data_IF_717500849966
#
_entry.id   IF_717500849966
#
_cell.length_a   1.000
_cell.length_b   1.000
_cell.length_c   1.000
_cell.angle_alpha   90.00
_cell.angle_beta   90.00
_cell.angle_gamma   90.00
#
_symmetry.space_group_name_H-M   'P 1'
#
loop_
_entity.id
_entity.type
_entity.pdbx_description
1 polymer ?
#
# COMPACT_ATOMS: atom_id res chain seq x y z
N UNK A 1 -20.41 -7.09 -4.26
CA UNK A 1 -19.20 -6.90 -5.64
C UNK A 1 -18.02 -6.03 -5.29
N UNK A 2 -16.84 -6.69 -5.98
CA UNK A 2 -15.55 -6.15 -5.58
C UNK A 2 -15.60 -4.18 -5.84
N UNK A 3 -14.73 -3.48 -5.34
CA UNK A 3 -14.98 -2.25 -5.94
C UNK A 3 -13.15 -1.78 -5.59
N UNK A 4 -13.07 -0.56 -6.42
CA UNK A 4 -11.72 0.20 -6.35
C UNK A 4 -10.69 0.49 -5.18
N UNK A 5 -11.89 0.70 -3.97
CA UNK A 5 -11.80 1.02 -3.19
C UNK A 5 -10.41 0.44 -1.85
N UNK A 6 -10.31 -0.61 -2.61
CA UNK A 6 -9.64 -1.78 -1.60
C UNK A 6 -8.08 -1.23 -2.09
N UNK A 7 -7.62 -0.66 -3.51
CA UNK A 7 -6.53 0.06 -3.47
C UNK A 7 -6.62 1.09 -3.70
N UNK A 8 -4.96 1.46 -2.87
CA UNK A 8 -4.71 2.34 -2.52
C UNK A 8 -3.83 3.24 -3.59
N UNK A 9 -4.23 4.28 -4.45
CA UNK A 9 -3.46 4.97 -4.96
C UNK A 9 -3.04 6.00 -4.86
N UNK A 10 -4.15 7.00 -4.34
CA UNK A 10 -3.87 8.29 -3.77
C UNK A 10 -3.49 8.78 -2.60
N UNK A 11 -2.81 9.67 -2.73
CA UNK A 11 -2.04 10.36 -1.10
C UNK A 11 -3.21 10.34 0.00
N UNK A 12 -4.06 10.53 -0.23
CA UNK A 12 -5.24 10.91 0.34
C UNK A 12 -5.79 9.43 1.24
N UNK A 13 -5.80 8.53 0.39
CA UNK A 13 -6.26 7.22 0.36
C UNK A 13 -4.89 6.47 1.31
N UNK A 14 -4.01 6.67 1.17
CA UNK A 14 -2.48 6.14 2.00
C UNK A 14 -2.41 7.15 2.90
N UNK A 15 -3.02 8.32 3.10
CA UNK A 15 -3.13 8.78 4.34
C UNK A 15 -4.02 8.30 5.62
N UNK A 16 -5.47 7.91 4.80
CA UNK A 16 -6.59 7.57 6.01
C UNK A 16 -6.16 5.78 6.72
N UNK A 17 -5.32 5.10 5.40
CA UNK A 17 -4.80 3.88 5.95
C UNK A 17 -3.79 3.70 6.91
N UNK A 18 -2.94 4.79 6.72
CA UNK A 18 -2.01 4.91 7.71
C UNK A 18 -2.47 5.68 9.13
N UNK A 19 -3.43 6.74 9.20
CA UNK A 19 -4.27 7.35 10.14
C UNK A 19 -4.97 5.68 10.95
N UNK A 20 -6.05 5.48 10.08
CA UNK A 20 -6.82 4.38 10.50
C UNK A 20 -6.20 3.10 11.30
N UNK A 21 -4.97 3.12 10.95
CA UNK A 21 -3.78 2.20 10.96
C UNK A 21 -4.10 0.83 10.64
N UNK A 22 -5.01 0.83 9.21
CA UNK A 22 -5.61 -0.38 8.93
C UNK A 22 -4.05 -1.07 7.87
N UNK A 23 -4.27 -2.29 7.71
CA UNK A 23 -2.80 -3.22 7.40
C UNK A 23 -3.08 -3.25 6.07
N UNK A 24 -2.09 -3.49 5.31
CA UNK A 24 -2.11 -3.20 3.46
C UNK A 24 -1.07 -4.32 3.24
N UNK A 25 -1.36 -4.51 2.07
CA UNK A 25 -0.68 -5.68 1.45
C UNK A 25 -0.11 -5.23 0.06
N UNK A 26 0.94 -5.33 0.28
CA UNK A 26 1.95 -5.04 -0.95
C UNK A 26 2.12 -6.46 -2.39
N UNK A 27 2.12 -5.91 -3.41
CA UNK A 27 1.85 -6.82 -4.73
C UNK A 27 2.97 -6.25 -5.70
N UNK A 28 3.68 -7.01 -6.08
CA UNK A 28 4.59 -6.36 -7.47
C UNK A 28 3.34 -6.23 -8.77
N UNK A 29 3.03 -4.87 -9.00
CA UNK A 29 2.22 -4.61 -10.70
C UNK A 29 2.91 -5.77 -11.56
N UNK A 30 4.16 -5.84 -11.66
CA UNK A 30 4.61 -6.73 -12.66
C UNK A 30 3.87 -8.36 -13.42
N UNK A 31 3.67 -8.81 -11.97
CA UNK A 31 3.53 -10.44 -11.81
C UNK A 31 2.61 -10.78 -10.45
N UNK A 32 1.87 -9.93 -10.19
CA UNK A 32 1.14 -10.26 -9.05
C UNK A 32 1.74 -10.59 -7.58
N UNK A 33 2.70 -11.06 -7.67
CA UNK A 33 3.68 -11.27 -6.69
C UNK A 33 3.63 -10.86 -5.45
N UNK A 34 2.85 -11.06 -4.23
CA UNK A 34 3.18 -10.87 -2.66
C UNK A 34 4.50 -10.45 -2.45
N UNK A 35 4.74 -9.01 -2.17
CA UNK A 35 6.11 -8.55 -1.31
C UNK A 35 6.15 -8.65 -0.28
N UNK A 36 4.96 -8.39 0.70
CA UNK A 36 4.91 -8.00 2.40
C UNK A 36 3.04 -8.51 2.83
N UNK A 37 3.60 -9.69 3.52
CA UNK A 37 1.84 -9.58 3.80
C UNK A 37 1.89 -8.82 5.33
N UNK A 38 0.59 -8.51 5.28
CA UNK A 38 0.08 -7.01 5.47
C UNK A 38 0.75 -6.43 6.44
N UNK A 39 1.24 -5.07 6.67
CA UNK A 39 1.57 -4.41 7.38
C UNK A 39 0.97 -2.95 7.84
N UNK A 40 1.29 -2.30 8.53
CA UNK A 40 0.83 -0.69 9.14
C UNK A 40 1.88 0.51 7.93
N UNK A 41 1.33 1.32 7.19
CA UNK A 41 1.74 2.19 6.76
C UNK A 41 2.94 3.44 7.80
N UNK A 42 4.26 3.08 7.66
CA UNK A 42 4.89 4.29 8.61
C UNK A 42 4.85 5.57 8.24
N UNK A 43 5.49 5.31 6.54
CA UNK A 43 5.72 6.91 6.24
C UNK A 43 5.12 6.59 4.83
N UNK A 44 4.67 7.44 3.62
CA UNK A 44 4.82 7.45 2.40
C UNK A 44 4.93 9.14 1.64
N UNK A 45 5.63 8.99 0.43
CA UNK A 45 5.39 10.08 0.03
C UNK A 45 5.14 9.75 -1.77
N UNK A 46 5.35 10.74 -2.88
CA UNK A 46 5.50 10.88 -4.08
C UNK A 46 5.73 9.50 -4.94
N UNK A 47 6.69 8.65 -4.35
CA UNK A 47 7.43 8.13 -4.67
C UNK A 47 7.66 6.70 -3.63
N UNK A 48 7.29 6.47 -2.56
CA UNK A 48 7.01 5.24 -2.06
C UNK A 48 6.57 5.01 -1.27
N UNK A 49 6.02 4.09 -0.24
CA UNK A 49 5.28 3.71 1.07
C UNK A 49 6.09 3.06 1.26
N UNK A 50 6.71 3.40 2.86
CA UNK A 50 7.35 2.34 4.32
C UNK A 50 6.31 1.67 5.08
N UNK A 51 6.22 0.54 4.56
CA UNK A 51 5.56 -0.39 5.73
C UNK A 51 6.73 -1.36 6.39
N UNK A 52 6.01 -1.79 7.83
CA UNK A 52 7.02 -2.25 9.07
C UNK A 52 8.33 -1.88 8.11
N UNK A 53 8.94 -1.06 8.44
CA UNK A 53 10.26 -0.72 7.78
C UNK A 53 10.90 -0.32 6.85
N UNK A 54 10.12 -1.32 5.63
CA UNK A 54 10.50 -1.11 4.43
C UNK A 54 10.04 -0.51 3.04
N UNK A 55 10.44 -0.25 2.31
CA UNK A 55 10.39 0.81 1.12
C UNK A 55 10.09 -0.05 -0.16
N UNK A 56 8.53 0.69 -0.55
CA UNK A 56 7.95 -0.13 -1.63
C UNK A 56 7.17 1.22 -2.99
N UNK A 57 8.20 1.19 -3.92
CA UNK A 57 8.09 2.29 -4.55
C UNK A 57 6.74 2.24 -5.48
N UNK A 58 5.62 3.19 -5.26
CA UNK A 58 4.41 3.39 -5.75
C UNK A 58 4.46 3.14 -7.32
N UNK A 59 5.47 3.25 -8.20
CA UNK A 59 5.21 2.90 -9.46
C UNK A 59 5.35 1.42 -9.54
N UNK A 60 5.87 0.75 -8.75
CA UNK A 60 6.23 -0.44 -8.98
C UNK A 60 5.09 -1.44 -8.59
N UNK A 61 4.23 -0.99 -7.50
CA UNK A 61 3.84 -1.97 -6.25
C UNK A 61 2.45 -1.88 -6.54
N UNK A 62 1.41 -2.52 -6.14
CA UNK A 62 0.28 -2.26 -5.24
C UNK A 62 0.14 -2.06 -3.81
N UNK A 63 -0.79 -1.35 -3.26
CA UNK A 63 -1.31 -1.42 -2.03
C UNK A 63 -2.62 -1.38 -1.77
N UNK A 64 -2.90 -2.69 -0.92
CA UNK A 64 -4.58 -3.25 -1.01
C UNK A 64 -4.70 -2.54 0.18
N UNK A 65 -5.64 -2.48 0.46
CA UNK A 65 -6.40 -1.99 2.05
C UNK A 65 -7.19 -3.49 2.34
N UNK A 66 -7.13 -4.30 3.56
CA UNK A 66 -7.81 -5.39 4.36
C UNK A 66 -8.62 -4.98 4.95
#
# INVERSE_FOLDING_TARGET
MKNASDTLVTDMELFAAALFQRKVLVTQRKNNVVLLYPGLIDQYDEEQVRISGAYYRRSECDFHML
#
